data_IF_773878616539
#
_entry.id   IF_773878616539
#
_cell.length_a   1.000
_cell.length_b   1.000
_cell.length_c   1.000
_cell.angle_alpha   90.00
_cell.angle_beta   90.00
_cell.angle_gamma   90.00
#
_symmetry.space_group_name_H-M   'P 1'
#
loop_
_entity.id
_entity.type
_entity.pdbx_description
1 polymer ?
#
# COMPACT_ATOMS: atom_id res chain seq x y z
N UNK A 1 13.64 9.42 -0.49
CA UNK A 1 12.84 10.17 -1.00
C UNK A 1 11.76 10.35 -0.22
N UNK A 2 10.55 11.27 -0.73
CA UNK A 2 9.57 11.44 0.33
C UNK A 2 8.73 10.51 0.68
N UNK A 3 8.65 9.47 0.04
CA UNK A 3 7.87 7.59 -0.28
C UNK A 3 8.50 7.29 0.86
N UNK A 4 9.75 7.69 1.15
CA UNK A 4 10.40 6.48 2.26
C UNK A 4 10.44 6.99 3.33
N UNK A 5 9.97 8.11 3.73
CA UNK A 5 9.93 9.25 5.07
C UNK A 5 9.16 8.61 6.42
N UNK A 6 9.72 8.23 7.41
CA UNK A 6 9.06 7.83 8.45
C UNK A 6 8.22 9.06 8.83
N UNK A 7 8.03 10.13 8.15
CA UNK A 7 6.75 10.75 8.92
C UNK A 7 5.63 10.57 7.92
N UNK A 8 5.60 10.16 6.44
CA UNK A 8 4.64 9.14 5.59
C UNK A 8 4.35 8.55 6.37
N UNK A 9 5.34 7.62 6.97
CA UNK A 9 4.44 6.20 7.49
C UNK A 9 3.77 6.75 8.54
N UNK A 10 4.32 7.36 9.81
CA UNK A 10 3.69 8.12 10.79
C UNK A 10 2.21 8.41 10.43
N UNK A 11 1.99 9.19 9.75
CA UNK A 11 1.08 10.02 8.92
C UNK A 11 -0.28 8.83 8.82
N UNK A 12 0.43 8.15 7.74
CA UNK A 12 -0.42 6.58 7.19
C UNK A 12 -0.98 6.03 8.49
N UNK A 13 -0.04 5.52 9.64
CA UNK A 13 -0.80 4.77 11.00
C UNK A 13 -1.91 5.41 11.01
N UNK A 14 -2.12 6.81 11.01
CA UNK A 14 -3.20 7.34 11.51
C UNK A 14 -4.86 6.46 11.04
N UNK A 15 -4.60 5.92 9.87
CA UNK A 15 -5.68 5.32 9.24
C UNK A 15 -6.55 4.40 10.23
N UNK A 16 -7.72 4.56 10.82
CA UNK A 16 -8.16 3.51 11.50
C UNK A 16 -8.03 1.80 10.41
N UNK A 17 -7.60 0.77 10.88
CA UNK A 17 -7.26 -0.51 10.47
C UNK A 17 -8.13 -1.03 10.37
N UNK A 18 -9.46 -0.77 11.09
CA UNK A 18 -10.90 -2.17 11.81
C UNK A 18 -11.84 -1.25 11.21
N UNK A 19 -12.01 0.14 10.50
CA UNK A 19 -12.79 0.61 10.35
C UNK A 19 -13.39 1.16 8.43
N UNK A 20 -14.15 0.54 7.69
CA UNK A 20 -13.98 0.38 6.06
C UNK A 20 -13.73 1.85 5.38
N UNK A 21 -14.57 2.73 6.43
CA UNK A 21 -14.49 3.95 5.86
C UNK A 21 -13.29 4.47 5.61
N UNK A 22 -12.45 4.07 6.73
CA UNK A 22 -11.20 4.86 6.68
C UNK A 22 -10.05 4.26 5.80
N UNK A 23 -10.52 2.96 5.28
CA UNK A 23 -10.05 1.81 4.75
C UNK A 23 -9.94 2.10 2.99
N UNK A 24 -11.23 2.63 3.05
CA UNK A 24 -11.70 3.76 1.54
C UNK A 24 -10.87 4.37 1.42
N UNK A 25 -10.93 5.62 2.47
CA UNK A 25 -10.12 6.96 2.10
C UNK A 25 -8.14 6.80 1.95
N UNK A 26 -7.79 5.67 2.85
CA UNK A 26 -6.35 5.46 2.67
C UNK A 26 -6.08 5.12 1.04
N UNK A 27 -6.90 3.98 0.39
CA UNK A 27 -6.98 3.53 -0.71
C UNK A 27 -7.11 4.42 -1.74
N UNK A 28 -7.96 5.43 -1.79
CA UNK A 28 -8.22 6.80 -2.71
C UNK A 28 -6.55 7.92 -2.49
N UNK A 29 -6.08 7.74 -1.15
CA UNK A 29 -5.40 8.62 -1.11
C UNK A 29 -3.84 8.40 -1.46
N UNK A 30 -3.46 6.64 -1.61
CA UNK A 30 -2.55 6.10 -1.93
C UNK A 30 -3.14 6.12 -3.34
N UNK A 31 -3.82 6.05 -4.38
CA UNK A 31 -4.04 5.50 -5.48
C UNK A 31 -3.85 7.72 -6.67
N UNK A 32 -3.43 8.56 -5.55
CA UNK A 32 -3.53 9.85 -5.97
C UNK A 32 -1.83 9.91 -5.64
N UNK A 33 -1.40 9.05 -4.17
CA UNK A 33 0.36 9.46 -4.19
C UNK A 33 1.21 9.05 -5.41
N UNK A 34 0.06 7.80 -5.92
CA UNK A 34 1.08 7.07 -6.88
C UNK A 34 1.07 7.34 -8.55
N UNK A 35 0.05 8.14 -8.55
CA UNK A 35 -0.91 8.46 -9.63
C UNK A 35 0.87 8.92 -10.52
N UNK A 36 0.70 8.37 -12.13
CA UNK A 36 1.98 8.73 -12.75
C UNK A 36 3.18 8.38 -12.96
N UNK A 37 3.54 7.19 -11.57
CA UNK A 37 4.78 6.66 -11.02
C UNK A 37 5.14 5.83 -12.41
N UNK A 38 4.12 5.07 -13.09
CA UNK A 38 4.86 4.50 -14.23
C UNK A 38 5.03 5.31 -15.14
N UNK A 39 5.25 6.57 -15.51
CA UNK A 39 5.80 7.08 -16.51
C UNK A 39 7.09 7.44 -15.87
N UNK A 40 7.83 7.35 -15.85
CA UNK A 40 9.10 7.11 -15.23
C UNK A 40 9.91 5.95 -14.79
N UNK A 41 11.14 5.46 -15.32
CA UNK A 41 11.64 4.59 -15.17
C UNK A 41 11.66 4.36 -13.61
N UNK A 42 11.89 4.94 -12.74
CA UNK A 42 12.81 4.76 -11.41
C UNK A 42 11.05 4.28 -10.60
N UNK A 43 10.20 5.27 -10.80
CA UNK A 43 8.70 5.13 -10.22
C UNK A 43 8.01 3.57 -10.95
N UNK A 44 8.51 3.44 -11.93
CA UNK A 44 7.42 2.08 -12.62
C UNK A 44 8.53 0.85 -12.09
N UNK A 45 9.84 0.93 -11.69
CA UNK A 45 10.53 -0.22 -10.96
C UNK A 45 10.37 -0.51 -9.81
N UNK A 46 9.61 0.76 -9.14
CA UNK A 46 9.32 0.97 -7.58
C UNK A 46 7.68 -0.16 -7.29
N UNK A 47 6.73 0.70 -8.64
CA UNK A 47 5.52 -0.20 -8.43
C UNK A 47 5.71 -1.62 -9.01
N UNK A 48 6.68 -1.70 -9.83
CA UNK A 48 6.73 -3.47 -9.70
C UNK A 48 7.46 -4.15 -8.54
N UNK A 49 8.20 -3.94 -7.87
CA UNK A 49 8.77 -4.47 -6.91
C UNK A 49 7.57 -4.48 -5.44
N UNK A 50 6.72 -3.27 -5.35
CA UNK A 50 5.52 -3.56 -4.66
C UNK A 50 4.78 -4.50 -5.25
N UNK A 51 4.31 -4.83 -6.68
CA UNK A 51 3.36 -5.52 -6.79
C UNK A 51 3.53 -6.67 -6.81
N UNK A 52 5.29 -7.23 -6.76
CA UNK A 52 5.82 -8.39 -6.45
C UNK A 52 5.88 -9.05 -5.03
N UNK A 53 5.63 -8.20 -4.22
CA UNK A 53 5.84 -8.14 -2.64
C UNK A 53 4.72 -8.65 -2.19
N UNK A 54 4.74 -9.94 -1.97
CA UNK A 54 4.06 -10.98 -1.40
C UNK A 54 3.48 -10.84 0.39
N UNK A 55 4.46 -10.17 0.98
CA UNK A 55 4.30 -9.90 2.28
C UNK A 55 3.52 -8.75 2.72
N UNK A 56 3.52 -7.71 1.90
CA UNK A 56 2.69 -6.29 1.97
C UNK A 56 3.38 -5.55 3.15
N UNK A 57 4.98 -5.36 3.05
CA UNK A 57 5.76 -4.10 3.88
C UNK A 57 4.69 -2.96 4.34
N UNK A 58 5.42 -2.85 5.42
CA UNK A 58 4.73 -0.96 5.14
C UNK A 58 4.86 0.11 4.47
N UNK A 59 6.04 0.07 3.70
CA UNK A 59 6.00 0.41 2.91
C UNK A 59 5.45 0.24 1.17
N UNK A 60 5.01 -1.03 1.46
CA UNK A 60 4.27 -1.34 0.24
C UNK A 60 3.02 -0.91 -0.07
N UNK A 61 3.07 0.60 -0.46
CA UNK A 61 2.06 1.59 -0.62
C UNK A 61 0.80 0.97 -1.25
N UNK A 62 1.02 0.54 -2.47
CA UNK A 62 -0.03 -0.10 -3.42
C UNK A 62 -0.64 -1.32 -2.82
N UNK A 63 0.19 -2.09 -2.41
CA UNK A 63 -0.09 -3.40 -1.88
C UNK A 63 -1.09 -3.58 -0.55
N UNK A 64 -0.81 -2.33 0.27
CA UNK A 64 -2.29 -1.95 1.05
C UNK A 64 -3.09 -1.12 1.06
N UNK A 65 -3.31 -0.29 -0.18
CA UNK A 65 -3.94 0.13 -1.19
C UNK A 65 -5.30 -0.66 -1.41
N UNK A 66 -4.29 -1.95 -2.05
CA UNK A 66 -5.10 -3.10 -2.79
C UNK A 66 -5.92 -4.15 -1.43
N UNK A 67 -5.24 -3.98 -0.13
CA UNK A 67 -6.30 -4.39 1.03
C UNK A 67 -7.21 -3.34 1.83
N UNK A 68 -7.02 -1.86 1.51
CA UNK A 68 -7.29 -1.13 2.31
C UNK A 68 -7.18 -0.77 3.47
N UNK A 69 -5.73 -0.66 3.74
CA UNK A 69 -4.94 -1.06 4.80
C UNK A 69 -5.62 -1.61 6.18
N UNK A 70 -6.71 -2.58 5.79
CA UNK A 70 -7.62 -3.18 6.97
C UNK A 70 -6.35 -4.49 7.22
N UNK A 71 -6.19 -4.80 7.99
CA UNK A 71 -5.56 -5.57 8.74
C UNK A 71 -6.09 -7.11 8.90
N UNK A 72 -7.30 -7.33 8.89
CA UNK A 72 -7.84 -8.66 8.61
C UNK A 72 -7.96 -9.22 6.80
N UNK A 73 -7.96 -8.13 6.15
CA UNK A 73 -8.08 -8.07 4.71
C UNK A 73 -6.72 -8.16 4.27
N UNK A 74 -5.54 -7.57 5.00
CA UNK A 74 -3.82 -7.70 4.74
C UNK A 74 -3.78 -9.33 4.92
N UNK A 75 -4.29 -9.78 5.69
CA UNK A 75 -3.84 -11.04 6.27
C UNK A 75 -4.38 -12.03 5.72
N UNK A 76 -6.12 -11.79 5.16
CA UNK A 76 -6.47 -13.23 4.37
C UNK A 76 -5.51 -13.02 2.93
N UNK A 77 -5.10 -12.04 2.18
CA UNK A 77 -4.32 -11.92 1.19
C UNK A 77 -3.03 -12.25 1.42
N UNK A 78 -2.30 -12.09 2.33
CA UNK A 78 -0.95 -12.99 2.42
C UNK A 78 -1.33 -14.01 2.28
N UNK A 79 -2.36 -14.61 3.19
CA UNK A 79 -2.40 -16.31 2.98
C UNK A 79 -3.21 -16.62 1.31
N UNK A 80 -3.60 -16.06 0.56
CA UNK A 80 -3.95 -16.31 -0.86
C UNK A 80 -2.50 -15.92 -1.44
N UNK A 81 -1.84 -15.25 -1.51
CA UNK A 81 -0.76 -15.34 -1.79
C UNK A 81 0.59 -16.42 -2.10
N UNK A 82 0.62 -16.88 -0.18
CA UNK A 82 1.02 -17.94 -0.50
C UNK A 82 0.42 -19.18 -1.05
N UNK A 83 -0.34 -19.28 -1.69
CA UNK A 83 -1.31 -20.53 -2.33
C UNK A 83 -1.17 -20.52 -3.67
N UNK A 84 -0.53 -19.19 -4.00
CA UNK A 84 -1.01 -19.21 -5.60
C UNK A 84 0.37 -19.13 -6.29
#
# INVERSE_FOLDING_TARGET
AWLDSELLERALDLYDRKQPVWGQAFAAQIAQCVLGMNGCPQGAARLAAWWADTSIAKQNLVGRALTRNQADIEAETRIAFAKA
#
